data_IF_781865809356
#
_entry.id   IF_781865809356
#
_cell.length_a   1.000
_cell.length_b   1.000
_cell.length_c   1.000
_cell.angle_alpha   90.00
_cell.angle_beta   90.00
_cell.angle_gamma   90.00
#
_symmetry.space_group_name_H-M   'P 1'
#
loop_
_entity.id
_entity.type
_entity.pdbx_description
1 polymer ?
#
# COMPACT_ATOMS: atom_id res chain seq x y z
N UNK A 1 -0.52 -27.96 -14.87
CA UNK A 1 0.62 -26.91 -13.62
C UNK A 1 1.53 -26.56 -14.91
N UNK A 2 2.04 -25.45 -14.66
CA UNK A 2 2.94 -24.83 -15.41
C UNK A 2 4.11 -24.89 -14.90
N UNK A 3 5.20 -25.01 -16.26
CA UNK A 3 6.41 -25.85 -15.52
C UNK A 3 7.18 -25.55 -14.63
N UNK A 4 7.26 -24.04 -14.79
CA UNK A 4 7.77 -23.71 -13.57
C UNK A 4 7.73 -23.99 -12.30
N UNK A 5 6.57 -23.97 -11.83
CA UNK A 5 5.88 -24.88 -10.90
C UNK A 5 5.97 -26.11 -10.61
N UNK A 6 6.53 -27.10 -11.61
CA UNK A 6 7.19 -28.46 -11.55
C UNK A 6 8.32 -28.32 -10.91
N UNK A 7 9.27 -27.48 -11.54
CA UNK A 7 10.55 -27.07 -10.75
C UNK A 7 10.98 -26.67 -9.56
N UNK A 8 9.90 -25.86 -9.04
CA UNK A 8 9.71 -25.42 -7.71
C UNK A 8 9.33 -26.65 -6.87
N UNK A 9 8.58 -27.57 -7.47
CA UNK A 9 8.24 -28.45 -6.06
C UNK A 9 9.70 -29.33 -6.27
N UNK A 10 9.73 -29.69 -7.41
CA UNK A 10 11.11 -30.59 -7.68
C UNK A 10 12.29 -30.57 -6.80
N UNK A 11 12.62 -29.28 -6.80
CA UNK A 11 13.62 -28.58 -5.96
C UNK A 11 13.23 -28.55 -4.07
N UNK A 12 12.19 -28.45 -3.83
CA UNK A 12 11.34 -28.30 -2.56
C UNK A 12 11.08 -30.00 -1.93
N UNK A 13 11.07 -30.94 -2.80
CA UNK A 13 11.22 -33.03 -2.80
C UNK A 13 13.08 -32.46 -2.09
N UNK A 14 13.42 -31.95 -3.15
CA UNK A 14 15.08 -32.85 -3.16
C UNK A 14 15.37 -32.43 -1.51
N UNK A 15 15.11 -31.46 -1.30
CA UNK A 15 14.96 -30.99 0.46
C UNK A 15 14.13 -31.19 1.71
N UNK A 16 15.34 -32.55 2.63
CA UNK A 16 14.42 -33.39 3.47
C UNK A 16 13.91 -31.98 4.19
N UNK A 17 14.47 -31.39 4.75
CA UNK A 17 14.02 -30.36 5.16
C UNK A 17 13.12 -29.48 5.35
N UNK A 18 12.72 -29.51 3.96
CA UNK A 18 12.07 -28.29 3.46
C UNK A 18 13.13 -27.09 3.18
N UNK A 19 12.39 -25.81 2.97
CA UNK A 19 13.01 -24.39 2.68
C UNK A 19 11.82 -23.35 2.71
N UNK A 20 12.17 -22.27 1.95
CA UNK A 20 11.74 -20.49 2.04
C UNK A 20 11.99 -20.87 0.61
N UNK A 21 10.46 -20.23 -0.17
CA UNK A 21 10.39 -20.26 -1.56
C UNK A 21 9.65 -18.86 -1.82
N UNK A 22 10.39 -18.20 -2.38
CA UNK A 22 10.12 -16.19 -2.45
C UNK A 22 9.49 -16.21 -4.11
N UNK A 23 8.35 -15.97 -4.13
CA UNK A 23 8.09 -15.76 -5.44
C UNK A 23 7.78 -14.40 -5.72
N UNK A 24 7.92 -14.05 -7.24
CA UNK A 24 7.22 -12.55 -7.74
C UNK A 24 5.99 -12.90 -7.14
N UNK A 25 4.87 -11.44 -6.71
CA UNK A 25 3.85 -11.27 -6.86
C UNK A 25 2.89 -11.27 -8.06
N UNK A 26 1.99 -12.39 -8.11
CA UNK A 26 1.32 -12.61 -9.29
C UNK A 26 1.74 -14.15 -9.80
N UNK A 27 2.56 -14.85 -9.54
CA UNK A 27 3.09 -15.90 -9.94
C UNK A 27 1.78 -17.25 -9.62
N UNK A 28 1.03 -16.82 -9.06
CA UNK A 28 -0.37 -17.85 -8.33
C UNK A 28 0.41 -18.88 -7.35
N UNK A 29 0.60 -18.62 -6.75
CA UNK A 29 1.06 -19.66 -5.03
C UNK A 29 -0.29 -19.88 -5.17
N UNK A 30 -1.70 -19.63 -4.82
CA UNK A 30 -2.50 -20.86 -4.77
C UNK A 30 -2.46 -21.96 -5.31
N UNK A 31 -2.30 -22.02 -6.58
CA UNK A 31 -1.77 -22.97 -7.52
C UNK A 31 -0.79 -23.85 -7.45
N UNK A 32 0.16 -23.20 -7.24
CA UNK A 32 1.52 -23.58 -6.63
C UNK A 32 0.83 -25.01 -5.23
N UNK A 33 0.76 -24.39 -4.18
CA UNK A 33 0.52 -24.67 -3.14
C UNK A 33 -1.10 -26.25 -3.32
N UNK A 34 -1.83 -25.98 -4.41
CA UNK A 34 -2.88 -26.88 -4.69
C UNK A 34 -2.27 -28.20 -5.19
N UNK A 35 -1.13 -27.67 -6.30
CA UNK A 35 -0.55 -28.85 -7.18
C UNK A 35 0.40 -29.54 -5.79
N UNK A 36 1.03 -28.88 -4.61
CA UNK A 36 2.41 -29.83 -3.65
C UNK A 36 1.56 -30.46 -3.04
N UNK A 37 -0.06 -30.41 -2.67
CA UNK A 37 -1.13 -31.13 -2.11
C UNK A 37 -1.25 -32.13 -2.35
N UNK A 38 -1.41 -32.15 -3.73
CA UNK A 38 -1.79 -33.35 -4.78
C UNK A 38 -0.49 -34.18 -4.62
N UNK A 39 0.49 -34.14 -4.18
CA UNK A 39 1.85 -34.87 -4.04
C UNK A 39 1.75 -35.60 -2.50
N UNK A 40 1.01 -34.92 -2.03
CA UNK A 40 1.04 -35.44 -0.75
C UNK A 40 0.46 -36.71 -0.38
N UNK A 41 0.96 -38.10 0.19
CA UNK A 41 0.44 -39.24 0.16
C UNK A 41 -0.03 -39.29 1.82
N UNK A 42 -1.22 -39.87 1.82
CA UNK A 42 -1.40 -40.31 3.35
C UNK A 42 -0.36 -41.06 4.26
N UNK A 43 0.83 -41.98 3.41
CA UNK A 43 1.63 -42.85 3.51
C UNK A 43 2.59 -42.06 4.51
N UNK A 44 2.72 -40.72 3.95
CA UNK A 44 3.56 -39.63 5.17
C UNK A 44 3.68 -39.46 6.13
N UNK A 45 1.51 -39.18 6.61
CA UNK A 45 1.53 -38.70 7.77
C UNK A 45 1.04 -37.25 7.73
N UNK A 46 0.41 -36.93 8.04
CA UNK A 46 -0.66 -35.58 8.53
C UNK A 46 0.68 -34.05 7.79
N UNK A 47 0.19 -33.69 7.35
CA UNK A 47 0.32 -32.14 6.27
C UNK A 47 -0.72 -30.69 7.05
N UNK A 48 0.17 -30.13 8.07
CA UNK A 48 -0.99 -28.89 8.29
C UNK A 48 -0.87 -27.86 7.31
N UNK A 49 -1.25 -27.00 7.35
CA UNK A 49 -1.69 -25.61 6.40
C UNK A 49 -1.50 -24.48 7.29
N UNK A 50 -0.78 -23.56 7.37
CA UNK A 50 -0.62 -21.89 7.92
C UNK A 50 -1.20 -20.87 7.22
N UNK A 51 -2.64 -21.14 6.82
CA UNK A 51 -2.78 -19.80 5.57
C UNK A 51 -3.49 -18.93 6.42
N UNK A 52 -4.06 -17.84 5.81
CA UNK A 52 -4.78 -16.58 5.67
C UNK A 52 -6.11 -17.05 5.31
N UNK A 53 -7.01 -16.43 5.77
CA UNK A 53 -8.11 -16.83 4.98
C UNK A 53 -8.13 -16.58 3.94
N UNK A 54 -7.93 -15.57 2.85
CA UNK A 54 -8.10 -15.46 1.77
C UNK A 54 -7.27 -16.18 0.79
N UNK A 55 -6.43 -16.87 1.30
CA UNK A 55 -5.29 -17.61 0.36
C UNK A 55 -5.93 -18.93 0.42
N UNK A 56 -6.49 -19.49 1.76
CA UNK A 56 -7.70 -20.92 1.85
C UNK A 56 -8.93 -20.76 0.89
N UNK A 57 -9.42 -19.68 0.86
CA UNK A 57 -10.38 -19.75 -0.18
C UNK A 57 -9.89 -20.48 -1.98
N UNK A 58 -8.76 -19.75 -2.10
CA UNK A 58 -7.94 -19.34 -3.48
C UNK A 58 -7.42 -20.71 -4.21
N UNK A 59 -6.70 -21.49 -2.57
CA UNK A 59 -6.62 -22.93 -2.92
C UNK A 59 -7.56 -23.72 -3.02
N UNK A 60 -8.52 -24.01 -2.07
CA UNK A 60 -9.69 -25.07 -2.01
C UNK A 60 -10.46 -24.46 -3.65
N UNK A 61 -10.52 -23.47 -4.36
CA UNK A 61 -10.88 -22.81 -5.49
C UNK A 61 -10.18 -23.91 -6.79
N UNK A 62 -9.08 -23.74 -6.71
CA UNK A 62 -7.92 -24.20 -7.45
C UNK A 62 -7.65 -25.92 -7.19
N UNK A 63 -7.76 -26.53 -6.11
CA UNK A 63 -7.83 -27.92 -6.14
C UNK A 63 -9.01 -28.55 -5.87
N UNK A 64 -10.32 -28.17 -6.02
CA UNK A 64 -11.39 -28.59 -6.40
C UNK A 64 -11.79 -28.88 -7.73
N UNK A 65 -11.51 -27.82 -8.80
CA UNK A 65 -11.53 -28.00 -10.25
C UNK A 65 -10.47 -29.22 -10.34
N UNK A 66 -9.69 -29.99 -9.87
CA UNK A 66 -8.25 -31.06 -10.43
C UNK A 66 -8.75 -32.10 -9.18
N UNK A 67 -9.44 -31.89 -8.14
CA UNK A 67 -9.69 -33.15 -7.23
C UNK A 67 -11.17 -32.96 -6.54
N UNK A 68 -11.63 -33.78 -6.42
CA UNK A 68 -13.09 -33.95 -5.93
C UNK A 68 -13.21 -33.73 -3.79
N UNK A 69 -12.01 -34.49 -3.22
CA UNK A 69 -11.73 -34.41 -1.90
C UNK A 69 -10.37 -33.39 -1.55
N UNK A 70 -11.55 -32.47 -0.89
CA UNK A 70 -10.94 -31.50 -0.46
C UNK A 70 -10.01 -31.54 0.89
N UNK A 71 -9.16 -31.17 0.88
CA UNK A 71 -8.16 -30.23 2.61
C UNK A 71 -9.79 -29.75 3.58
N UNK A 72 -9.50 -30.74 4.36
CA UNK A 72 -10.70 -29.87 5.53
C UNK A 72 -9.76 -28.97 6.78
N UNK A 73 -10.45 -28.57 7.63
CA UNK A 73 -10.30 -27.40 8.23
C UNK A 73 -10.55 -27.89 9.70
N UNK A 74 -9.62 -27.53 11.00
CA UNK A 74 -9.67 -28.04 12.22
C UNK A 74 -9.85 -26.29 12.80
N UNK A 75 -11.20 -26.86 13.04
CA UNK A 75 -11.55 -25.26 13.85
C UNK A 75 -11.91 -25.48 15.73
N UNK A 76 -11.58 -24.29 16.29
CA UNK A 76 -12.12 -24.31 17.24
C UNK A 76 -13.48 -24.42 17.83
N UNK A 77 -14.16 -24.87 16.97
CA UNK A 77 -15.52 -25.29 17.76
C UNK A 77 -15.39 -26.99 17.82
N UNK A 78 -14.37 -27.67 17.45
CA UNK A 78 -14.59 -29.13 17.65
C UNK A 78 -13.78 -29.43 19.00
N UNK A 79 -14.68 -30.65 19.03
CA UNK A 79 -13.80 -31.42 20.81
C UNK A 79 -12.80 -31.48 20.69
N UNK A 80 -11.80 -31.23 21.69
CA UNK A 80 -10.55 -32.06 21.94
C UNK A 80 -10.19 -33.33 21.27
N UNK A 81 -11.38 -34.10 21.43
CA UNK A 81 -10.72 -35.91 20.96
C UNK A 81 -11.18 -35.73 19.59
N UNK A 82 -12.03 -35.07 19.11
CA UNK A 82 -12.14 -34.98 17.59
C UNK A 82 -10.98 -33.99 16.92
N UNK A 83 -10.58 -32.92 17.39
CA UNK A 83 -8.98 -32.68 16.79
C UNK A 83 -8.05 -33.88 16.62
N UNK A 84 -8.17 -34.30 17.71
CA UNK A 84 -6.90 -35.41 18.13
C UNK A 84 -7.16 -36.37 17.14
N UNK A 85 -8.51 -37.49 16.57
CA UNK A 85 -8.43 -37.75 15.64
C UNK A 85 -8.13 -37.63 14.07
N UNK A 86 -8.40 -36.19 13.86
CA UNK A 86 -7.68 -35.42 12.58
C UNK A 86 -6.72 -35.65 12.65
N UNK A 87 -5.88 -35.03 13.52
CA UNK A 87 -4.16 -35.05 13.81
C UNK A 87 -3.56 -36.65 13.59
N UNK A 88 -4.51 -38.10 13.66
CA UNK A 88 -4.40 -38.95 13.56
C UNK A 88 -4.83 -39.65 12.37
N UNK A 89 -5.30 -38.78 11.58
CA UNK A 89 -6.27 -39.48 10.84
C UNK A 89 -4.46 -39.26 9.02
N UNK A 90 -3.56 -39.02 8.88
CA UNK A 90 -2.70 -39.08 7.98
C UNK A 90 -3.03 -37.69 6.75
N UNK A 91 -3.89 -37.11 6.77
CA UNK A 91 -4.22 -35.89 5.53
C UNK A 91 -3.50 -34.78 6.13
N UNK A 92 -4.45 -34.10 4.99
CA UNK A 92 -4.28 -32.39 4.74
C UNK A 92 -5.28 -31.75 5.54
N UNK A 93 -5.04 -30.74 6.64
CA UNK A 93 -5.55 -30.30 6.90
C UNK A 93 -4.98 -28.51 7.24
N UNK A 94 -6.17 -27.56 7.06
CA UNK A 94 -5.98 -26.00 7.52
C UNK A 94 -6.11 -26.36 9.01
N UNK A 95 -5.20 -25.55 9.67
CA UNK A 95 -5.21 -25.00 10.69
C UNK A 95 -4.80 -23.61 11.27
N UNK A 96 -5.42 -22.72 12.13
CA UNK A 96 -4.79 -21.48 12.75
C UNK A 96 -3.67 -21.43 13.75
N UNK A 97 -2.39 -20.90 13.59
CA UNK A 97 -1.37 -20.93 14.68
C UNK A 97 -2.27 -20.86 15.76
N UNK A 98 -2.75 -20.03 16.15
CA UNK A 98 -3.46 -20.24 17.63
C UNK A 98 -3.90 -21.59 18.01
N UNK A 99 -4.73 -22.08 17.40
CA UNK A 99 -5.74 -23.56 17.74
C UNK A 99 -4.16 -24.51 18.07
N UNK A 100 -3.25 -24.69 17.32
CA UNK A 100 -1.65 -25.60 16.61
C UNK A 100 -1.52 -24.96 18.01
N UNK A 101 -0.93 -24.12 18.84
CA UNK A 101 -0.31 -24.19 19.80
C UNK A 101 -0.79 -24.54 21.28
N UNK A 102 -2.00 -24.17 20.88
CA UNK A 102 -2.69 -24.07 22.39
C UNK A 102 -3.25 -25.90 22.38
N UNK A 103 -3.24 -26.97 21.12
CA UNK A 103 -3.41 -27.94 21.20
C UNK A 103 -1.51 -28.71 21.52
N UNK A 104 -0.68 -28.08 21.18
CA UNK A 104 0.64 -28.40 21.43
C UNK A 104 1.54 -28.49 22.75
N UNK A 105 0.77 -27.10 23.42
CA UNK A 105 0.93 -26.87 24.84
C UNK A 105 0.54 -27.79 25.69
N UNK A 106 -1.15 -28.06 25.81
CA UNK A 106 -2.11 -29.22 26.48
C UNK A 106 -1.30 -30.36 25.84
N UNK A 107 0.16 -30.35 25.60
CA UNK A 107 0.31 -32.02 25.54
C UNK A 107 -0.37 -33.25 24.95
N UNK A 108 -1.50 -32.65 24.24
CA UNK A 108 -2.47 -33.34 23.48
C UNK A 108 -2.16 -33.80 22.02
N UNK A 109 -1.33 -33.53 21.48
CA UNK A 109 -0.84 -33.15 19.87
C UNK A 109 0.44 -33.75 20.51
N UNK A 110 0.74 -35.26 19.65
CA UNK A 110 1.95 -35.90 19.79
C UNK A 110 2.73 -35.14 18.57
N UNK A 111 3.72 -34.37 18.56
CA UNK A 111 4.54 -33.84 17.56
C UNK A 111 5.11 -34.80 16.16
N UNK A 112 5.46 -36.08 16.98
CA UNK A 112 5.82 -37.43 15.95
C UNK A 112 4.52 -37.45 14.79
N UNK A 113 3.57 -37.00 14.66
CA UNK A 113 2.32 -37.67 13.78
C UNK A 113 2.21 -36.44 12.70
N UNK A 114 2.42 -36.05 12.80
CA UNK A 114 3.23 -34.17 12.57
C UNK A 114 4.16 -34.82 11.12
N UNK A 115 3.80 -34.72 9.85
CA UNK A 115 5.21 -35.10 8.80
C UNK A 115 6.02 -33.94 7.91
N UNK A 116 5.00 -33.01 8.02
CA UNK A 116 4.87 -31.30 7.73
C UNK A 116 4.40 -30.52 7.78
N UNK A 117 4.97 -29.44 7.91
CA UNK A 117 4.31 -27.38 8.26
C UNK A 117 4.17 -26.73 7.17
N UNK A 118 3.29 -26.58 6.68
CA UNK A 118 3.36 -25.12 4.82
C UNK A 118 2.66 -24.07 5.67
N UNK A 119 3.85 -23.42 5.41
CA UNK A 119 3.65 -21.59 6.18
C UNK A 119 3.30 -20.91 4.95
N UNK A 120 2.23 -20.01 4.56
CA UNK A 120 2.12 -19.52 3.31
C UNK A 120 2.30 -17.48 3.27
N UNK A 121 2.50 -17.24 4.66
CA UNK A 121 2.59 -16.20 5.74
C UNK A 121 3.99 -15.87 5.40
N UNK A 122 5.19 -15.87 4.77
CA UNK A 122 6.36 -16.10 5.79
C UNK A 122 6.98 -14.97 5.70
N UNK A 123 6.61 -13.84 5.08
CA UNK A 123 6.67 -12.41 5.29
C UNK A 123 6.24 -11.68 6.57
N UNK A 124 4.98 -12.24 6.79
CA UNK A 124 4.65 -11.33 8.07
C UNK A 124 5.52 -12.20 9.26
N UNK A 125 6.31 -13.52 9.56
CA UNK A 125 6.77 -13.84 10.66
C UNK A 125 7.69 -13.15 11.25
N UNK A 126 7.74 -13.29 12.55
CA UNK A 126 9.03 -12.38 13.04
C UNK A 126 9.08 -13.86 13.94
N UNK A 127 10.90 -13.42 14.94
CA UNK A 127 11.35 -14.23 15.93
C UNK A 127 10.52 -15.03 16.81
N UNK A 128 9.44 -13.30 17.44
CA UNK A 128 8.36 -13.69 18.23
C UNK A 128 6.86 -14.05 17.62
N UNK A 129 7.02 -14.30 16.28
CA UNK A 129 5.24 -15.26 15.80
C UNK A 129 5.31 -16.62 16.37
N UNK A 130 3.90 -16.65 16.70
CA UNK A 130 3.20 -17.91 17.43
C UNK A 130 3.41 -19.36 16.24
N UNK A 131 3.60 -18.85 14.64
CA UNK A 131 4.24 -19.62 14.00
C UNK A 131 6.27 -20.46 14.29
N UNK A 132 6.72 -19.67 14.80
CA UNK A 132 8.38 -19.95 15.02
C UNK A 132 8.56 -20.56 15.77
N UNK A 133 7.83 -20.03 17.28
CA UNK A 133 7.28 -20.81 18.36
C UNK A 133 6.73 -22.32 18.08
N UNK A 134 5.66 -22.43 17.27
CA UNK A 134 5.34 -23.96 17.13
C UNK A 134 6.28 -24.69 16.18
N UNK A 135 6.92 -23.59 15.45
CA UNK A 135 8.22 -24.84 14.29
C UNK A 135 8.81 -25.50 15.74
N UNK A 136 9.39 -24.18 16.38
CA UNK A 136 10.77 -24.76 17.63
C UNK A 136 10.07 -25.85 18.09
N UNK A 137 8.22 -26.19 18.47
CA UNK A 137 8.68 -27.14 19.83
C UNK A 137 8.20 -28.75 18.71
N UNK A 138 7.77 -28.09 17.61
CA UNK A 138 7.53 -29.66 16.59
C UNK A 138 8.48 -30.37 16.97
N UNK A 139 10.32 -29.12 16.07
CA UNK A 139 11.29 -30.04 15.51
C UNK A 139 11.83 -30.21 16.93
N UNK A 140 11.83 -29.69 18.11
CA UNK A 140 12.17 -30.35 19.48
C UNK A 140 11.42 -32.01 19.88
N UNK A 141 10.28 -32.32 19.11
CA UNK A 141 9.99 -33.71 19.34
C UNK A 141 10.18 -34.36 18.10
N UNK A 142 10.38 -33.62 17.23
CA UNK A 142 10.60 -34.50 16.11
C UNK A 142 11.28 -33.92 14.93
N UNK A 143 12.45 -34.26 14.43
CA UNK A 143 13.87 -34.06 13.61
C UNK A 143 13.33 -34.41 12.71
N UNK A 144 12.41 -34.91 11.56
CA UNK A 144 11.94 -35.52 10.28
C UNK A 144 11.05 -34.53 9.99
N UNK A 145 10.24 -33.85 10.37
CA UNK A 145 9.80 -32.61 10.65
C UNK A 145 10.23 -32.05 9.19
N UNK A 146 9.65 -31.94 7.99
CA UNK A 146 9.61 -30.47 7.10
C UNK A 146 9.35 -29.88 7.02
N UNK A 147 9.46 -28.48 7.02
CA UNK A 147 8.45 -27.36 7.13
C UNK A 147 9.14 -26.33 5.84
N UNK A 148 7.85 -25.69 4.75
CA UNK A 148 7.94 -25.32 3.70
C UNK A 148 7.84 -24.14 3.90
N UNK A 149 7.82 -23.04 3.86
CA UNK A 149 7.41 -21.74 4.09
C UNK A 149 7.60 -20.94 2.55
N UNK A 150 6.31 -20.38 2.27
CA UNK A 150 6.14 -19.48 0.96
C UNK A 150 5.69 -18.03 1.36
N UNK A 151 5.88 -17.31 0.41
CA UNK A 151 5.77 -16.01 0.30
C UNK A 151 5.84 -15.31 -0.94
N UNK A 152 4.83 -14.75 -1.50
CA UNK A 152 4.92 -13.74 -3.06
C UNK A 152 4.88 -12.56 -2.82
N UNK A 153 5.33 -11.98 -1.47
CA UNK A 153 5.88 -10.51 -1.34
C UNK A 153 7.49 -10.81 -0.91
N UNK A 154 8.04 -10.58 -2.11
CA UNK A 154 9.46 -10.18 -2.06
C UNK A 154 9.51 -8.65 -1.45
N UNK A 155 9.46 -7.92 -1.08
CA UNK A 155 9.72 -6.74 -1.20
C UNK A 155 9.34 -6.83 0.48
N UNK A 156 8.47 -7.51 0.93
CA UNK A 156 8.32 -8.11 2.39
C UNK A 156 9.24 -8.33 3.26
N UNK A 157 10.30 -9.66 2.36
CA UNK A 157 11.16 -10.20 2.57
C UNK A 157 12.32 -9.67 2.79
N UNK A 158 12.33 -8.16 2.12
CA UNK A 158 13.75 -7.66 2.46
C UNK A 158 13.74 -6.47 3.38
N UNK A 159 12.30 -6.39 3.55
CA UNK A 159 11.79 -5.18 5.01
C UNK A 159 13.13 -5.09 5.86
N UNK A 160 13.56 -4.24 6.05
CA UNK A 160 14.68 -4.04 7.57
C UNK A 160 15.80 -4.63 7.27
N UNK A 161 16.48 -4.70 8.31
CA UNK A 161 17.59 -5.34 8.83
C UNK A 161 17.51 -7.08 8.34
N UNK A 162 18.09 -7.67 7.44
CA UNK A 162 18.07 -9.05 6.81
C UNK A 162 17.08 -9.84 7.62
N UNK A 163 16.10 -9.04 7.04
CA UNK A 163 14.49 -10.32 7.37
C UNK A 163 14.51 -11.77 6.86
N UNK A 164 14.80 -11.99 5.78
CA UNK A 164 14.78 -13.88 4.99
C UNK A 164 15.77 -14.51 5.81
N UNK A 165 16.89 -13.74 6.14
CA UNK A 165 17.91 -14.34 7.02
C UNK A 165 17.07 -14.75 8.45
N UNK A 166 16.69 -14.03 9.13
CA UNK A 166 16.04 -13.73 10.49
C UNK A 166 14.92 -15.18 10.41
N UNK A 167 13.77 -14.99 9.61
CA UNK A 167 12.89 -15.83 8.89
C UNK A 167 13.42 -17.23 8.84
N UNK A 168 14.37 -17.78 7.87
CA UNK A 168 14.99 -18.71 7.90
C UNK A 168 15.23 -19.24 9.27
N UNK A 169 16.68 -18.83 10.26
CA UNK A 169 16.64 -18.96 11.41
C UNK A 169 15.66 -19.48 12.43
N UNK A 170 14.60 -18.65 11.86
CA UNK A 170 13.46 -18.92 12.90
C UNK A 170 12.57 -20.13 12.99
N UNK A 171 12.41 -20.70 11.07
CA UNK A 171 12.03 -21.97 10.67
C UNK A 171 13.11 -22.56 10.71
N UNK A 172 14.25 -23.18 11.48
CA UNK A 172 15.52 -24.09 11.04
C UNK A 172 15.12 -24.09 9.55
N UNK A 173 15.37 -23.42 8.63
CA UNK A 173 15.66 -23.69 7.33
C UNK A 173 16.95 -23.25 6.50
N UNK A 174 17.67 -24.34 5.79
CA UNK A 174 18.80 -23.96 5.77
C UNK A 174 18.94 -23.22 3.67
N UNK A 175 17.79 -23.74 3.49
CA UNK A 175 17.25 -23.49 1.86
C UNK A 175 16.38 -22.23 1.26
N UNK A 176 17.05 -21.25 0.49
CA UNK A 176 16.05 -20.27 0.20
C UNK A 176 15.61 -20.43 -1.19
N UNK A 177 15.04 -20.70 -2.00
CA UNK A 177 14.71 -20.60 -3.54
C UNK A 177 13.99 -19.22 -3.67
N UNK A 178 14.46 -18.53 -4.56
CA UNK A 178 14.03 -17.56 -5.66
C UNK A 178 13.30 -17.44 -6.63
N UNK A 179 12.53 -17.13 -6.60
CA UNK A 179 11.66 -17.13 -8.02
C UNK A 179 11.04 -15.68 -8.45
N UNK A 180 12.04 -15.17 -9.13
CA UNK A 180 11.57 -13.58 -9.56
C UNK A 180 11.10 -14.07 -10.60
N UNK A 181 10.52 -13.00 -11.64
CA UNK A 181 9.91 -12.74 -12.90
C UNK A 181 10.85 -13.08 -14.18
N UNK A 182 11.80 -11.75 -14.21
CA UNK A 182 12.91 -12.28 -15.08
C UNK A 182 14.12 -13.80 -15.01
N UNK A 183 13.12 -14.95 -14.27
CA UNK A 183 14.04 -16.34 -14.13
C UNK A 183 13.88 -16.75 -15.20
N UNK A 184 14.25 -17.57 -15.72
CA UNK A 184 14.02 -18.31 -17.42
C UNK A 184 12.84 -18.67 -17.42
N UNK A 185 12.77 -20.13 -16.82
CA UNK A 185 11.64 -21.04 -16.90
C UNK A 185 10.27 -19.70 -16.49
N UNK A 186 10.03 -19.04 -15.74
CA UNK A 186 9.23 -17.94 -15.58
C UNK A 186 8.90 -17.08 -16.47
N UNK A 187 9.96 -16.15 -17.25
CA UNK A 187 9.79 -15.86 -18.40
C UNK A 187 9.50 -15.85 -19.80
N UNK A 188 10.15 -17.08 -19.88
CA UNK A 188 9.50 -18.04 -20.88
C UNK A 188 7.77 -18.32 -21.17
N UNK A 189 7.38 -18.68 -19.53
CA UNK A 189 5.95 -18.81 -19.71
C UNK A 189 5.27 -17.80 -19.72
N UNK A 190 5.60 -16.57 -19.13
CA UNK A 190 4.92 -15.42 -19.53
C UNK A 190 4.97 -14.97 -20.76
N UNK A 191 6.24 -15.38 -21.41
CA UNK A 191 5.73 -14.44 -22.84
C UNK A 191 5.18 -15.47 -23.77
N UNK A 192 4.87 -16.51 -23.72
CA UNK A 192 4.39 -17.24 -24.53
C UNK A 192 3.09 -16.74 -25.15
N UNK A 193 2.77 -15.78 -23.93
CA UNK A 193 1.04 -15.18 -24.64
C UNK A 193 0.54 -13.75 -23.78
N UNK A 194 1.39 -12.62 -24.28
CA UNK A 194 1.31 -11.80 -23.60
C UNK A 194 -0.01 -11.17 -23.53
N UNK A 195 -0.68 -10.40 -22.87
CA UNK A 195 -1.57 -9.41 -22.67
C UNK A 195 -1.03 -8.05 -23.79
N UNK A 196 -2.37 -8.12 -24.81
CA UNK A 196 -1.69 -6.41 -25.71
C UNK A 196 -2.41 -5.42 -24.79
N UNK A 197 -1.31 -4.55 -24.51
CA UNK A 197 -1.02 -3.21 -23.71
C UNK A 197 -1.10 -2.25 -24.74
N UNK A 198 -2.04 -1.28 -24.04
CA UNK A 198 -2.28 -0.03 -25.13
C UNK A 198 -2.06 1.41 -24.00
N UNK A 199 -0.86 1.73 -24.19
CA UNK A 199 -0.36 2.69 -23.16
C UNK A 199 -0.66 4.00 -23.92
N UNK A 200 -1.71 4.73 -23.35
CA UNK A 200 -2.27 5.79 -23.49
C UNK A 200 -1.87 7.10 -22.22
N UNK A 201 -0.72 8.04 -22.54
CA UNK A 201 -0.44 8.86 -22.11
C UNK A 201 -1.35 10.32 -21.76
N UNK A 202 -1.90 10.41 -20.35
CA UNK A 202 -2.63 11.65 -20.59
C UNK A 202 -2.28 12.69 -19.37
N UNK A 203 -1.72 13.95 -20.22
CA UNK A 203 -1.18 14.92 -19.37
C UNK A 203 -2.07 15.52 -18.21
N UNK A 204 -1.00 15.74 -16.87
CA UNK A 204 -2.23 16.85 -16.00
C UNK A 204 -2.68 17.70 -16.42
N UNK A 205 -3.64 18.87 -16.18
CA UNK A 205 -3.72 20.21 -16.28
C UNK A 205 -2.73 21.07 -15.66
N UNK A 206 -2.72 22.46 -15.56
CA UNK A 206 -1.60 22.98 -15.31
C UNK A 206 -1.88 23.12 -14.05
N UNK A 207 -3.07 23.95 -13.62
CA UNK A 207 -3.60 23.58 -12.35
C UNK A 207 -3.60 22.19 -11.10
N UNK A 208 -3.55 21.05 -12.00
CA UNK A 208 -3.30 19.90 -11.00
C UNK A 208 -1.95 19.77 -10.73
N UNK A 209 -1.14 19.95 -12.15
CA UNK A 209 0.62 20.16 -12.10
C UNK A 209 1.08 20.90 -10.78
N UNK A 210 0.40 22.42 -10.82
CA UNK A 210 0.58 23.32 -9.73
C UNK A 210 0.07 23.05 -8.19
N UNK A 211 -0.83 22.03 -8.25
CA UNK A 211 -1.39 21.29 -6.93
C UNK A 211 -0.13 19.97 -6.39
N UNK A 212 0.16 19.58 -7.48
CA UNK A 212 0.99 18.47 -7.19
C UNK A 212 2.35 18.98 -6.72
N UNK A 213 2.52 19.85 -7.55
CA UNK A 213 4.42 20.20 -7.09
C UNK A 213 4.27 20.83 -5.54
N UNK A 214 3.25 21.59 -5.54
CA UNK A 214 3.15 22.14 -4.14
C UNK A 214 2.57 21.25 -2.82
N UNK A 215 2.29 20.19 -3.05
CA UNK A 215 2.27 19.01 -2.03
C UNK A 215 3.44 18.47 -1.92
N UNK A 216 4.32 18.20 -3.12
CA UNK A 216 5.53 17.47 -2.83
C UNK A 216 7.11 18.70 -2.35
N UNK A 217 6.69 19.84 -2.51
CA UNK A 217 7.39 20.60 -1.84
C UNK A 217 7.20 20.84 -0.29
N UNK A 218 5.69 20.67 -0.07
CA UNK A 218 4.99 20.70 1.44
C UNK A 218 5.77 19.21 2.11
N UNK A 219 5.58 18.40 1.49
CA UNK A 219 6.06 16.95 1.63
C UNK A 219 7.27 17.10 2.18
N UNK A 220 8.66 17.34 1.33
CA UNK A 220 9.73 17.57 1.29
C UNK A 220 10.50 18.23 2.89
N UNK A 221 9.26 19.57 3.03
CA UNK A 221 9.17 20.27 4.43
C UNK A 221 9.12 19.28 5.54
N UNK A 222 8.20 18.63 5.25
CA UNK A 222 7.85 17.62 6.42
C UNK A 222 8.95 16.52 6.84
N UNK A 223 9.45 15.44 5.53
CA UNK A 223 10.42 14.98 6.15
C UNK A 223 11.99 15.54 6.30
N UNK A 224 11.87 16.44 5.72
CA UNK A 224 13.77 17.71 6.47
C UNK A 224 13.05 17.75 7.80
N UNK A 225 12.02 18.02 8.56
CA UNK A 225 11.54 18.62 9.58
C UNK A 225 12.11 17.31 10.66
N UNK A 226 11.02 15.93 10.17
CA UNK A 226 10.92 14.98 10.87
C UNK A 226 13.25 14.35 10.67
N UNK A 227 13.68 14.20 9.93
CA UNK A 227 14.69 13.51 9.46
C UNK A 227 15.91 14.50 10.66
N UNK A 228 15.47 15.96 10.82
CA UNK A 228 16.45 16.61 12.29
C UNK A 228 15.62 15.50 13.52
N UNK A 229 14.80 14.47 13.84
CA UNK A 229 14.52 14.09 14.65
C UNK A 229 15.81 12.97 15.33
N UNK A 230 16.87 12.97 14.10
CA UNK A 230 18.01 11.12 14.19
C UNK A 230 17.25 10.27 14.76
N UNK A 231 15.92 10.15 14.99
CA UNK A 231 15.23 8.71 15.49
C UNK A 231 14.99 7.72 14.34
N UNK A 232 15.04 8.37 13.22
CA UNK A 232 14.58 7.62 11.83
C UNK A 232 15.75 7.35 10.75
N UNK A 233 15.48 6.35 10.44
CA UNK A 233 16.66 6.20 9.41
C UNK A 233 16.57 7.14 8.06
N UNK A 234 17.30 7.42 7.96
CA UNK A 234 17.35 8.94 6.39
C UNK A 234 17.14 8.41 5.49
N UNK A 235 17.96 7.13 4.76
CA UNK A 235 17.76 6.32 3.52
C UNK A 235 16.16 6.31 3.23
N UNK A 236 15.74 5.76 4.11
CA UNK A 236 13.86 5.07 3.81
C UNK A 236 13.27 6.47 3.55
N UNK A 237 13.24 7.78 4.68
CA UNK A 237 12.77 8.77 4.19
C UNK A 237 13.16 9.89 3.07
N UNK A 238 13.17 9.25 1.86
CA UNK A 238 13.12 10.42 0.64
C UNK A 238 11.67 10.74 0.46
N UNK A 239 11.77 10.98 -0.82
CA UNK A 239 10.48 11.95 -1.08
C UNK A 239 9.92 11.00 -2.11
N UNK A 240 10.49 10.56 -2.78
CA UNK A 240 10.14 9.25 -3.93
C UNK A 240 9.70 8.27 -3.23
N UNK A 241 10.47 7.72 -1.87
CA UNK A 241 10.08 6.44 -1.09
C UNK A 241 7.93 6.92 -0.84
N UNK A 242 8.12 8.24 -0.36
CA UNK A 242 6.82 9.10 0.24
C UNK A 242 6.13 8.40 -0.91
N UNK A 243 6.02 8.51 -2.07
CA UNK A 243 4.94 8.72 -3.09
C UNK A 243 4.75 7.20 -3.02
N UNK A 244 5.30 6.11 -2.35
CA UNK A 244 4.82 4.91 -2.93
C UNK A 244 4.03 4.60 -1.59
N UNK A 245 2.90 3.14 -1.87
CA UNK A 245 2.01 3.21 -0.98
C UNK A 245 2.48 2.61 0.26
N UNK A 246 3.91 1.71 0.04
CA UNK A 246 4.57 1.02 1.57
C UNK A 246 5.32 2.07 2.52
N UNK A 247 4.98 3.26 2.17
CA UNK A 247 5.89 4.67 2.58
C UNK A 247 5.17 4.24 4.49
N UNK A 248 4.19 4.45 3.75
CA UNK A 248 3.40 4.43 5.49
C UNK A 248 3.54 3.11 6.47
N UNK A 249 3.88 1.84 5.59
CA UNK A 249 4.20 1.00 6.60
C UNK A 249 5.71 0.63 7.32
N UNK A 250 6.56 1.20 6.04
CA UNK A 250 8.26 1.70 6.67
C UNK A 250 7.77 2.65 8.10
N UNK A 251 7.38 4.22 7.24
CA UNK A 251 7.18 5.46 8.67
C UNK A 251 6.81 4.15 10.22
N UNK A 252 5.32 3.63 10.00
CA UNK A 252 5.22 2.60 11.06
C UNK A 252 6.13 1.83 12.07
N UNK A 253 7.00 1.02 10.74
CA UNK A 253 7.34 -0.08 11.34
C UNK A 253 8.84 0.60 12.08
N UNK A 254 9.62 2.06 11.47
CA UNK A 254 10.16 2.26 12.02
C UNK A 254 9.98 3.16 13.52
N UNK A 255 8.51 3.71 13.54
CA UNK A 255 8.16 5.18 14.98
C UNK A 255 7.60 4.21 15.71
N UNK A 256 6.85 2.90 15.56
CA UNK A 256 5.77 2.32 16.78
C UNK A 256 6.36 1.73 17.74
N UNK A 257 7.98 1.06 17.46
CA UNK A 257 8.75 0.76 18.71
C UNK A 257 9.11 1.96 19.78
N UNK A 258 9.16 3.00 19.67
CA UNK A 258 9.52 4.08 19.75
C UNK A 258 8.87 5.22 20.20
N UNK A 259 7.03 5.20 19.60
CA UNK A 259 5.62 5.68 19.23
C UNK A 259 5.57 6.39 20.72
N UNK A 260 5.95 5.74 22.27
CA UNK A 260 5.89 6.62 23.19
C UNK A 260 6.93 7.59 23.24
N UNK A 261 8.26 7.86 23.24
CA UNK A 261 9.18 8.21 23.57
C UNK A 261 9.08 9.41 22.14
N UNK A 262 8.13 9.44 21.61
CA UNK A 262 8.29 10.36 19.70
C UNK A 262 7.46 11.55 20.73
N UNK A 263 7.82 12.90 20.35
CA UNK A 263 7.22 14.64 20.77
C UNK A 263 5.79 14.21 20.03
N UNK A 264 5.20 15.63 20.24
CA UNK A 264 3.76 15.32 20.12
C UNK A 264 4.04 16.38 18.46
N UNK A 265 5.04 16.65 18.46
CA UNK A 265 5.52 17.66 16.79
C UNK A 265 6.17 16.24 15.75
N UNK A 266 6.46 15.42 16.23
CA UNK A 266 7.19 14.34 15.33
C UNK A 266 5.44 13.37 14.66
N UNK A 267 4.66 12.90 15.92
CA UNK A 267 3.26 12.42 16.02
C UNK A 267 2.76 13.05 14.39
N UNK A 268 2.69 14.31 15.07
CA UNK A 268 1.47 15.38 13.94
C UNK A 268 2.36 15.61 12.79
N UNK A 269 3.24 15.58 12.55
CA UNK A 269 4.13 15.17 11.12
C UNK A 269 4.11 14.02 10.41
N UNK A 270 4.00 13.08 10.83
CA UNK A 270 3.24 11.38 10.37
C UNK A 270 1.92 11.37 10.15
N UNK A 271 1.08 12.57 10.98
CA UNK A 271 -0.01 12.18 10.85
C UNK A 271 -0.07 13.59 9.00
N UNK A 272 0.24 14.20 9.34
CA UNK A 272 -0.04 15.54 7.74
C UNK A 272 0.75 14.85 6.54
N UNK A 273 1.96 14.08 6.69
CA UNK A 273 3.01 13.03 5.73
C UNK A 273 1.19 12.33 5.36
N UNK A 274 0.50 11.69 6.16
CA UNK A 274 -0.82 10.84 5.68
C UNK A 274 -1.81 11.28 4.87
N UNK A 275 -1.59 13.16 5.41
CA UNK A 275 -2.94 13.25 4.55
C UNK A 275 -2.05 14.11 3.57
N UNK A 276 -1.60 14.92 3.05
CA UNK A 276 -0.85 14.41 2.06
C UNK A 276 -0.53 14.19 0.93
N UNK A 277 -0.43 12.82 1.42
CA UNK A 277 0.02 11.38 0.44
C UNK A 277 -1.95 11.66 0.39
N UNK A 278 -2.88 11.36 0.82
CA UNK A 278 -4.08 11.00 0.45
C UNK A 278 -4.72 12.20 -0.83
N UNK A 279 -4.40 13.68 -0.45
CA UNK A 279 -4.31 14.44 -1.19
C UNK A 279 -3.73 14.59 -2.68
N UNK A 280 -2.77 13.89 -2.80
CA UNK A 280 -2.06 13.79 -4.09
C UNK A 280 -2.90 12.37 -5.15
N UNK A 281 -3.23 11.35 -3.88
CA UNK A 281 -4.24 10.64 -4.53
C UNK A 281 -5.60 10.66 -5.34
N UNK A 282 -6.14 11.76 -4.26
CA UNK A 282 -7.71 12.42 -4.76
C UNK A 282 -7.68 13.50 -5.56
N UNK A 283 -6.72 14.26 -5.69
CA UNK A 283 -6.19 15.35 -6.91
C UNK A 283 -6.69 14.31 -8.25
N UNK A 284 -6.01 13.09 -8.18
CA UNK A 284 -6.05 12.28 -9.53
C UNK A 284 -7.39 11.05 -9.64
N UNK A 285 -8.21 11.16 -8.15
CA UNK A 285 -9.20 10.49 -8.41
C UNK A 285 -10.63 10.80 -8.05
N UNK A 286 -10.88 12.65 -8.11
CA UNK A 286 -12.09 12.73 -7.79
C UNK A 286 -11.89 14.37 -8.79
N UNK A 287 -13.44 14.10 -8.65
CA UNK A 287 -13.75 16.22 -9.91
C UNK A 287 -13.00 16.96 -8.61
N UNK A 288 -13.21 18.32 -9.46
CA UNK A 288 -12.55 19.68 -8.85
C UNK A 288 -13.50 19.95 -7.78
N UNK A 289 -14.51 20.22 -7.97
CA UNK A 289 -15.55 20.61 -6.73
C UNK A 289 -15.88 19.50 -5.25
N UNK A 290 -15.53 18.56 -5.42
CA UNK A 290 -15.47 16.94 -4.32
C UNK A 290 -13.85 17.56 -3.59
N UNK A 291 -12.78 17.56 -4.56
CA UNK A 291 -11.73 18.19 -4.25
C UNK A 291 -11.12 19.52 -3.82
N UNK A 292 -12.25 20.34 -4.11
CA UNK A 292 -12.49 21.79 -3.25
C UNK A 292 -13.08 21.09 -1.83
N UNK A 293 -14.01 20.88 -1.93
CA UNK A 293 -14.90 20.62 -0.53
C UNK A 293 -14.03 19.91 0.13
N UNK A 294 -13.06 18.90 -0.09
CA UNK A 294 -12.49 18.06 0.98
C UNK A 294 -10.91 18.82 1.74
N UNK A 295 -10.90 19.78 1.29
CA UNK A 295 -9.16 20.27 1.26
C UNK A 295 -10.10 21.55 1.92
N UNK A 296 -10.88 22.30 1.74
CA UNK A 296 -11.79 23.24 2.90
C UNK A 296 -12.40 22.77 4.19
N UNK A 297 -12.98 21.32 3.98
CA UNK A 297 -13.07 20.45 5.04
C UNK A 297 -11.75 20.32 5.74
N UNK A 298 -10.50 19.69 5.53
CA UNK A 298 -9.66 19.74 6.11
C UNK A 298 -9.72 20.68 6.74
N UNK A 299 -9.34 22.19 6.01
CA UNK A 299 -9.10 23.36 6.72
C UNK A 299 -9.62 23.91 7.90
N UNK A 300 -10.72 23.56 8.48
CA UNK A 300 -11.68 23.11 8.89
C UNK A 300 -11.60 22.66 10.16
N UNK A 301 -11.03 21.11 10.05
CA UNK A 301 -10.71 20.20 10.61
C UNK A 301 -9.62 20.11 11.26
N UNK A 302 -8.54 20.67 10.40
CA UNK A 302 -7.00 20.54 11.15
C UNK A 302 -6.65 21.33 12.12
N UNK A 303 -6.43 20.88 12.75
CA UNK A 303 -6.10 21.82 14.46
C UNK A 303 -5.08 22.65 14.00
N UNK A 304 -4.61 23.69 15.06
CA UNK A 304 -3.47 24.71 15.11
C UNK A 304 -2.46 24.33 14.46
N UNK A 305 -2.01 23.15 14.79
CA UNK A 305 -0.83 21.97 15.16
C UNK A 305 -0.40 21.64 13.53
N UNK A 306 -1.30 21.47 12.86
CA UNK A 306 -1.00 20.62 11.41
C UNK A 306 0.07 21.40 10.56
N UNK A 307 1.39 21.47 10.80
CA UNK A 307 2.06 22.61 10.53
C UNK A 307 2.16 22.65 8.72
N UNK A 308 1.71 21.17 7.72
CA UNK A 308 1.30 21.79 6.37
C UNK A 308 0.64 22.94 5.87
N UNK A 309 -0.27 23.22 6.51
CA UNK A 309 -1.41 24.25 6.57
C UNK A 309 -1.01 25.64 6.38
N UNK A 310 0.33 25.97 6.93
CA UNK A 310 1.00 26.86 7.65
C UNK A 310 2.22 26.97 6.46
N UNK A 311 2.70 26.12 5.85
CA UNK A 311 3.47 26.35 4.89
C UNK A 311 3.23 27.36 3.82
N UNK A 312 3.91 27.64 3.31
CA UNK A 312 3.91 28.88 2.13
C UNK A 312 3.60 28.75 0.61
N UNK A 313 3.68 27.17 0.94
CA UNK A 313 3.54 26.31 -0.74
C UNK A 313 1.79 25.78 -0.42
N UNK A 314 1.49 25.65 0.93
CA UNK A 314 0.34 25.41 1.16
C UNK A 314 -1.04 26.49 0.34
N UNK A 315 -0.81 27.61 0.07
CA UNK A 315 -1.52 28.90 -0.29
C UNK A 315 -1.48 28.08 -1.31
N UNK A 316 -0.69 28.24 -2.37
CA UNK A 316 -0.95 27.47 -3.75
C UNK A 316 -1.77 26.44 -3.74
N UNK A 317 -1.44 25.15 -3.25
CA UNK A 317 -2.38 24.47 -3.67
C UNK A 317 -4.22 24.93 -3.29
N UNK A 318 -4.57 25.74 -2.38
CA UNK A 318 -5.79 26.72 -2.14
C UNK A 318 -6.17 26.84 -3.25
N UNK A 319 -5.24 28.19 -3.39
CA UNK A 319 -5.43 28.64 -4.87
C UNK A 319 -5.70 28.22 -5.80
N UNK A 320 -4.74 27.31 -5.86
CA UNK A 320 -4.94 26.43 -7.46
C UNK A 320 -6.09 25.48 -7.59
N UNK A 321 -6.25 24.98 -6.06
CA UNK A 321 -8.05 24.40 -6.08
C UNK A 321 -9.18 25.35 -6.36
N UNK A 322 -9.08 26.19 -6.24
CA UNK A 322 -10.22 27.35 -6.30
C UNK A 322 -10.44 27.78 -7.40
N UNK A 323 -9.31 27.67 -8.50
CA UNK A 323 -8.87 28.16 -9.84
C UNK A 323 -9.65 27.45 -10.55
N UNK A 324 -9.45 26.15 -10.02
CA UNK A 324 -10.18 24.66 -11.12
C UNK A 324 -11.62 24.56 -10.82
N UNK A 325 -11.94 25.48 -9.88
CA UNK A 325 -13.75 25.83 -9.49
C UNK A 325 -14.36 26.99 -10.39
N UNK A 326 -13.56 28.12 -10.12
CA UNK A 326 -13.99 29.91 -9.84
C UNK A 326 -12.84 30.54 -11.08
N UNK A 327 -13.74 31.02 -11.68
CA UNK A 327 -12.89 32.04 -12.48
C UNK A 327 -13.35 33.24 -12.26
N UNK A 328 -12.30 34.26 -12.48
CA UNK A 328 -13.28 36.19 -12.75
C UNK A 328 -13.01 36.57 -13.67
N UNK A 329 -14.36 36.40 -14.22
CA UNK A 329 -14.38 36.82 -15.99
C UNK A 329 -14.64 38.68 -15.65
N UNK A 330 -14.10 39.28 -17.06
CA UNK A 330 -15.27 41.04 -17.05
C UNK A 330 -16.24 40.36 -17.21
N UNK A 331 -16.81 41.31 -17.30
CA UNK A 331 -18.11 41.96 -17.57
C UNK A 331 -18.69 42.39 -18.97
N UNK A 332 -17.52 41.85 -19.87
CA UNK A 332 -17.68 42.00 -21.34
C UNK A 332 -16.97 40.94 -21.73
N UNK A 333 -17.09 40.22 -23.32
CA UNK A 333 -17.10 39.33 -23.38
C UNK A 333 -16.37 38.95 -24.46
N UNK A 334 -15.27 39.18 -24.12
CA UNK A 334 -13.12 39.80 -24.66
C UNK A 334 -12.55 38.37 -23.98
N UNK A 335 -12.46 37.32 -25.10
CA UNK A 335 -11.58 36.54 -25.08
C UNK A 335 -10.08 36.86 -24.72
N UNK A 336 -9.04 36.57 -23.74
CA UNK A 336 -8.32 37.30 -23.11
C UNK A 336 -6.99 36.38 -24.61
N UNK A 337 -6.94 37.14 -25.29
CA UNK A 337 -5.64 36.75 -26.27
C UNK A 337 -4.06 37.06 -25.22
N UNK A 338 -3.03 36.58 -25.97
CA UNK A 338 -2.00 36.10 -24.68
C UNK A 338 -1.13 37.48 -24.89
N UNK A 339 0.28 37.23 -24.35
CA UNK A 339 1.60 37.91 -24.18
C UNK A 339 1.20 39.51 -23.21
N UNK A 340 2.24 39.09 -22.13
CA UNK A 340 2.84 40.45 -21.39
C UNK A 340 3.54 40.65 -22.02
N UNK A 341 3.53 42.39 -22.39
CA UNK A 341 4.89 42.94 -21.79
C UNK A 341 5.29 43.95 -21.14
N UNK A 342 6.29 43.75 -20.18
CA UNK A 342 6.59 44.30 -19.14
C UNK A 342 6.85 45.88 -19.62
N UNK A 343 6.61 46.77 -18.97
CA UNK A 343 7.31 48.87 -19.35
C UNK A 343 7.02 48.98 -17.81
N UNK A 344 8.35 49.16 -17.15
CA UNK A 344 8.64 50.26 -16.12
C UNK A 344 8.47 51.32 -16.11
N UNK A 345 7.58 52.19 -14.54
CA UNK A 345 8.09 52.65 -14.11
C UNK A 345 7.46 54.36 -14.47
N UNK A 346 7.07 55.37 -13.68
CA UNK A 346 7.18 56.50 -13.16
C UNK A 346 6.97 56.91 -11.58
N UNK A 347 7.01 57.08 -10.38
CA UNK A 347 7.18 57.64 -9.92
C UNK A 347 6.60 59.21 -10.18
N UNK A 348 5.35 59.88 -9.46
CA UNK A 348 5.72 61.08 -9.16
C UNK A 348 4.77 61.35 -8.17
N UNK A 349 5.11 62.30 -6.73
CA UNK A 349 5.02 62.92 -5.52
C UNK A 349 3.93 64.01 -5.72
N UNK A 350 3.35 64.11 -4.59
CA UNK A 350 2.29 65.60 -4.52
C UNK A 350 2.42 65.16 -2.91
N UNK A 351 2.42 66.25 -2.11
CA UNK A 351 2.26 66.68 -0.99
C UNK A 351 1.27 67.84 -0.55
N UNK A 352 0.53 68.08 0.33
CA UNK A 352 -0.08 69.17 0.70
C UNK A 352 -1.08 69.09 1.67
N UNK A 353 -1.41 69.41 2.70
CA UNK A 353 -2.45 69.95 3.52
C UNK A 353 -2.96 70.99 3.37
N UNK A 354 -4.10 70.67 4.24
CA UNK A 354 -4.76 71.10 5.68
C UNK A 354 -6.30 70.80 5.63
N UNK A 355 -6.66 71.05 7.20
CA UNK A 355 -7.91 70.84 7.55
C UNK A 355 -9.23 71.92 7.52
N UNK A 356 -10.67 70.95 7.22
CA UNK A 356 -11.54 71.92 8.43
C UNK A 356 -12.76 70.81 8.61
N UNK A 357 -13.38 70.90 9.84
CA UNK A 357 -14.71 70.08 9.82
C UNK A 357 -15.84 71.47 9.81
N UNK A 358 -17.34 69.87 9.48
CA UNK A 358 -18.28 70.63 9.96
C UNK A 358 -19.64 69.75 9.59
N UNK A 359 -20.35 69.40 10.22
CA UNK A 359 -21.26 68.27 10.44
C UNK A 359 -22.84 69.03 9.07
N UNK A 360 -23.13 68.17 8.14
CA UNK A 360 -25.06 67.47 8.83
C UNK A 360 -25.22 67.13 7.40
N UNK A 361 -25.55 65.52 6.96
CA UNK A 361 -27.21 64.82 6.46
C UNK A 361 -27.11 64.91 4.89
N UNK A 362 -27.46 63.67 4.17
CA UNK A 362 -27.63 63.47 3.60
C UNK A 362 -27.12 62.32 2.41
N UNK A 363 -27.68 61.06 2.43
CA UNK A 363 -28.06 60.33 1.09
C UNK A 363 -26.96 59.73 0.13
N UNK A 364 -26.35 59.04 -0.20
CA UNK A 364 -26.44 57.52 -0.62
C UNK A 364 -25.67 58.00 -2.21
N UNK A 365 -24.49 56.70 -2.43
CA UNK A 365 -23.97 55.93 -3.13
C UNK A 365 -23.45 56.91 -4.73
N UNK A 366 -22.12 56.48 -4.75
CA UNK A 366 -21.61 55.81 -5.48
C UNK A 366 -20.26 55.11 -5.96
N UNK A 367 -20.66 53.89 -5.64
CA UNK A 367 -19.35 52.56 -6.34
C UNK A 367 -19.02 52.44 -7.29
N UNK A 368 -17.68 52.70 -7.48
CA UNK A 368 -16.90 52.40 -8.55
C UNK A 368 -16.55 50.48 -7.98
N UNK A 369 -17.59 49.83 -8.37
CA UNK A 369 -17.03 48.34 -8.25
C UNK A 369 -16.67 47.86 -9.63
N UNK A 370 -15.57 48.11 -10.12
CA UNK A 370 -15.19 47.68 -11.25
C UNK A 370 -15.86 45.74 -11.59
N UNK A 371 -16.50 45.81 -12.57
CA UNK A 371 -17.36 44.58 -13.05
C UNK A 371 -16.24 42.94 -12.53
N UNK A 372 -15.63 42.23 -11.49
CA UNK A 372 -15.67 41.14 -11.86
C UNK A 372 -16.35 40.10 -11.40
N UNK A 373 -16.60 39.57 -12.51
CA UNK A 373 -18.32 38.32 -11.78
C UNK A 373 -17.27 37.27 -11.90
N UNK A 374 -17.73 36.20 -10.82
CA UNK A 374 -17.11 35.39 -10.40
C UNK A 374 -18.12 34.03 -11.15
N UNK A 375 -17.40 33.62 -12.12
CA UNK A 375 -17.74 32.47 -13.34
C UNK A 375 -17.37 30.99 -12.68
N UNK A 376 -18.37 30.41 -12.73
CA UNK A 376 -18.29 28.95 -11.91
C UNK A 376 -17.51 28.19 -13.09
N UNK A 377 -16.73 27.30 -13.29
CA UNK A 377 -16.18 26.52 -14.23
C UNK A 377 -15.84 25.03 -13.67
N UNK A 378 -16.29 23.82 -14.29
CA UNK A 378 -15.96 22.40 -14.04
C UNK A 378 -14.53 22.58 -14.44
N UNK A 379 -13.28 22.22 -14.16
CA UNK A 379 -12.52 21.85 -15.03
C UNK A 379 -12.60 19.99 -15.24
N UNK A 380 -12.81 20.47 -16.21
CA UNK A 380 -13.17 19.08 -16.97
C UNK A 380 -11.89 17.91 -16.27
N UNK A 381 -11.95 16.39 -16.22
CA UNK A 381 -11.40 15.76 -15.81
C UNK A 381 -10.45 15.51 -16.95
N UNK A 382 -8.88 14.82 -17.24
CA UNK A 382 -8.38 14.59 -18.19
C UNK A 382 -8.32 13.49 -18.27
N UNK A 383 -8.59 12.42 -17.78
CA UNK A 383 -9.32 11.13 -18.37
C UNK A 383 -10.50 10.83 -19.09
N UNK A 384 -11.08 11.75 -18.95
CA UNK A 384 -12.76 11.67 -19.62
C UNK A 384 -12.87 11.86 -21.03
N UNK A 385 -11.71 12.05 -21.82
CA UNK A 385 -11.24 12.41 -23.17
C UNK A 385 -10.77 11.03 -23.90
N UNK A 386 -10.28 10.07 -22.73
CA UNK A 386 -9.25 9.04 -23.27
C UNK A 386 -10.46 8.25 -23.13
N UNK A 387 -11.45 8.19 -22.13
CA UNK A 387 -12.41 6.99 -21.89
C UNK A 387 -13.23 7.23 -22.82
N UNK A 388 -14.44 8.12 -24.05
CA UNK A 388 -14.60 8.14 -25.14
C UNK A 388 -14.00 7.53 -26.28
N UNK A 389 -12.28 8.01 -26.17
CA UNK A 389 -11.56 7.61 -27.58
C UNK A 389 -11.17 5.65 -27.22
N UNK A 390 -10.90 5.14 -25.91
CA UNK A 390 -10.63 3.70 -25.93
C UNK A 390 -12.35 2.71 -26.12
N UNK A 391 -13.25 3.69 -25.93
CA UNK A 391 -14.54 2.76 -25.95
C UNK A 391 -14.77 2.49 -27.69
N UNK A 392 -14.27 3.73 -28.51
CA UNK A 392 -13.98 3.48 -30.20
C UNK A 392 -13.55 1.82 -30.59
N UNK A 393 -12.06 2.02 -29.41
CA UNK A 393 -10.82 1.03 -29.62
C UNK A 393 -11.36 -0.15 -29.32
N UNK A 394 -12.50 -0.63 -28.26
CA UNK A 394 -13.11 -1.81 -27.59
C UNK A 394 -14.38 -1.97 -29.02
N UNK A 395 -14.66 -1.14 -29.49
CA UNK A 395 -16.25 -1.74 -30.24
C UNK A 395 -15.55 -2.18 -31.52
N UNK A 396 -13.91 -2.33 -32.15
CA UNK A 396 -13.40 -3.18 -33.09
C UNK A 396 -12.59 -3.72 -32.49
#
# INVERSE_FOLDING_TARGET
>A
MVQFHEQIIGELLEDPNGGLVVLSSGLSLPKLISSLLHLHSSTTGTLLLLSPPSLKSLILHHHHSNHPQLPSEISAEFPANHRLSLYSSNSVFFITPRILIVDLLSNKLSPSLISGLVILNAHSLSETSTEAFIVRILRSSNRDLYVRAFSDKPHAMVSGFAKAERTMKCLYLKRLHLWPRFQVHVAEELERDPPVVVDVRVPMTKYMVGIQKAIIEVMDACLKEMRKTNKVDVEDLTVENGLFKSFDEIVRRQLDPIWHTLGKKTKQLVSDLKTLRKLLDYLVRYDAVTFLKYLDTLRVSESFRSVWIFAESSYKIFEYAKKRVYRFGRSDGAKPSGQGKSVTGKKRKSKGDDKNEKEVGGTSSASTSSGLVLEEVLEEAPKWKVLRVSERFLKR
#
